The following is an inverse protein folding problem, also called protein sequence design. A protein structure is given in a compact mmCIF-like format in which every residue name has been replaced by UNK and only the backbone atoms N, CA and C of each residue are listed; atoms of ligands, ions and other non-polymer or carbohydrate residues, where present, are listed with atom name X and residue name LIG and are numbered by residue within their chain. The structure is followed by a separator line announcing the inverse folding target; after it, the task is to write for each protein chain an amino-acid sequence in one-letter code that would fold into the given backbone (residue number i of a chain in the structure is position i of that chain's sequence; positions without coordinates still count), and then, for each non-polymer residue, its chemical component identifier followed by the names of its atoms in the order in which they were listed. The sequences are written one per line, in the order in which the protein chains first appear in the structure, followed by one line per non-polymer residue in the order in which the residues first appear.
data_IF_263831548014
#
_entry.id   IF_263831548014
#
_cell.length_a   1.000
_cell.length_b   1.000
_cell.length_c   1.000
_cell.angle_alpha   90.00
_cell.angle_beta   90.00
_cell.angle_gamma   90.00
#
_symmetry.space_group_name_H-M   'P 1'
#
loop_
_entity.id
_entity.type
_entity.pdbx_description
1 polymer ?
#
# COMPACT_ATOMS: atom_id res chain seq x y z
N UNK A 1 25.21 -2.91 3.90
CA UNK A 1 24.75 -4.94 4.60
C UNK A 1 24.32 -5.64 3.80
N UNK A 2 25.30 -6.52 3.07
CA UNK A 2 24.91 -7.30 2.41
C UNK A 2 24.81 -8.66 3.59
N UNK A 3 23.52 -9.16 3.10
CA UNK A 3 23.13 -10.13 3.75
C UNK A 3 23.46 -11.82 3.23
N UNK A 4 24.33 -11.48 4.04
CA UNK A 4 25.30 -12.81 3.61
C UNK A 4 24.94 -14.19 3.35
N UNK A 5 23.79 -14.63 3.80
CA UNK A 5 23.20 -15.39 3.30
C UNK A 5 21.95 -15.76 1.94
N UNK A 6 22.07 -14.49 1.16
CA UNK A 6 21.01 -14.46 0.20
C UNK A 6 22.03 -14.56 -1.05
N UNK A 7 23.06 -14.60 -0.84
CA UNK A 7 24.50 -14.75 -1.45
C UNK A 7 24.98 -16.08 -1.89
N UNK A 8 24.84 -17.10 -1.02
CA UNK A 8 24.80 -18.46 -0.86
C UNK A 8 23.66 -19.10 -1.28
N UNK A 9 22.85 -19.11 -1.65
CA UNK A 9 21.23 -19.61 -2.19
C UNK A 9 21.25 -19.45 -3.64
N UNK A 10 21.67 -20.62 -4.31
CA UNK A 10 21.60 -20.78 -5.95
C UNK A 10 21.01 -21.76 -5.89
N UNK A 11 19.74 -20.86 -7.20
CA UNK A 11 18.49 -22.29 -7.40
C UNK A 11 19.18 -22.97 -8.30
N UNK A 12 19.96 -22.81 -9.21
CA UNK A 12 20.52 -23.70 -10.27
C UNK A 12 21.15 -24.68 -9.30
N UNK A 13 21.94 -24.57 -8.72
CA UNK A 13 22.51 -25.78 -7.79
C UNK A 13 21.96 -26.57 -6.55
N UNK A 14 20.38 -25.77 -6.22
CA UNK A 14 19.37 -26.59 -5.36
C UNK A 14 18.98 -27.66 -5.92
N UNK A 15 18.49 -28.76 -4.47
CA UNK A 15 18.00 -29.82 -5.21
C UNK A 15 17.22 -30.48 -3.91
N UNK A 16 16.29 -29.41 -3.19
CA UNK A 16 16.01 -29.43 -1.65
C UNK A 16 14.13 -29.09 -2.77
N UNK A 17 13.34 -30.07 -3.07
CA UNK A 17 11.93 -29.43 -3.52
C UNK A 17 11.34 -28.25 -3.05
N UNK A 18 11.43 -27.96 -1.85
CA UNK A 18 10.47 -26.63 -1.57
C UNK A 18 11.14 -25.47 -1.38
N UNK A 19 12.85 -25.49 -1.34
CA UNK A 19 13.21 -24.30 -1.74
C UNK A 19 13.73 -24.39 -3.33
N UNK A 20 13.55 -24.86 -4.28
CA UNK A 20 13.08 -24.84 -5.67
C UNK A 20 11.89 -24.30 -6.12
N UNK A 21 10.64 -24.75 -5.16
CA UNK A 21 9.40 -24.42 -5.30
C UNK A 21 9.35 -22.84 -4.80
N UNK A 22 9.93 -22.35 -3.66
CA UNK A 22 10.29 -21.17 -3.52
C UNK A 22 10.63 -20.62 -4.48
N UNK A 23 12.20 -20.67 -5.31
CA UNK A 23 12.53 -20.04 -6.34
C UNK A 23 11.41 -19.57 -7.37
N UNK A 24 10.89 -20.98 -7.71
CA UNK A 24 9.78 -21.22 -9.37
C UNK A 24 8.77 -19.86 -8.78
N UNK A 25 8.28 -19.83 -7.56
CA UNK A 25 6.81 -19.20 -7.18
C UNK A 25 7.44 -18.21 -6.49
N UNK A 26 8.23 -17.36 -5.43
CA UNK A 26 8.50 -16.32 -5.38
C UNK A 26 9.67 -15.50 -5.33
N UNK A 27 10.50 -16.11 -5.87
CA UNK A 27 12.10 -15.45 -6.37
C UNK A 27 12.12 -15.25 -8.02
N UNK A 28 10.65 -15.57 -8.79
CA UNK A 28 10.46 -15.43 -9.74
C UNK A 28 10.06 -13.86 -9.99
N UNK A 29 9.06 -13.43 -9.53
CA UNK A 29 8.70 -11.34 -8.98
C UNK A 29 9.93 -11.14 -8.09
N UNK A 30 11.01 -11.50 -6.89
CA UNK A 30 11.40 -11.16 -6.48
C UNK A 30 13.00 -10.49 -7.06
N UNK A 31 13.36 -11.67 -8.21
CA UNK A 31 14.75 -11.72 -8.36
C UNK A 31 14.49 -11.81 -9.67
N UNK A 32 14.03 -13.24 -10.46
CA UNK A 32 14.46 -13.33 -11.69
C UNK A 32 13.16 -13.21 -12.58
N UNK A 33 12.35 -12.52 -12.54
CA UNK A 33 11.36 -12.13 -13.61
C UNK A 33 11.71 -11.45 -15.15
N UNK A 34 11.81 -11.68 -15.78
CA UNK A 34 12.06 -11.12 -17.07
C UNK A 34 10.59 -10.14 -17.26
N UNK A 35 10.81 -9.39 -18.10
CA UNK A 35 9.37 -8.38 -18.28
C UNK A 35 8.66 -8.78 -18.86
N UNK A 36 7.14 -8.77 -18.93
CA UNK A 36 6.24 -9.17 -20.09
C UNK A 36 6.78 -8.56 -21.24
N UNK A 37 6.58 -9.64 -22.67
CA UNK A 37 6.67 -9.14 -23.24
C UNK A 37 6.74 -7.61 -23.90
N UNK A 38 7.69 -6.65 -24.40
CA UNK A 38 7.15 -5.74 -24.47
C UNK A 38 7.42 -4.24 -23.25
N UNK A 39 7.59 -5.07 -22.23
CA UNK A 39 7.94 -4.48 -20.86
C UNK A 39 9.25 -4.41 -20.50
N UNK A 40 10.46 -4.77 -21.13
CA UNK A 40 11.75 -4.82 -21.22
C UNK A 40 12.23 -3.87 -19.91
N UNK A 41 11.90 -2.43 -19.91
CA UNK A 41 12.61 -1.56 -19.48
C UNK A 41 11.42 -1.35 -18.06
N UNK A 42 10.22 -1.52 -17.97
CA UNK A 42 9.30 -0.94 -17.42
C UNK A 42 9.24 -1.79 -15.81
N UNK A 43 10.28 -2.81 -15.64
CA UNK A 43 10.56 -3.10 -14.20
C UNK A 43 12.14 -2.94 -13.71
N UNK A 44 12.48 -2.06 -12.79
CA UNK A 44 13.49 -2.02 -12.65
C UNK A 44 13.84 -2.87 -10.67
N UNK A 45 15.36 -2.61 -10.40
CA UNK A 45 15.61 -3.00 -8.99
C UNK A 45 15.74 -2.49 -8.03
N UNK A 46 15.48 -3.05 -7.02
CA UNK A 46 15.86 -2.43 -5.28
C UNK A 46 15.10 -0.69 -5.50
N UNK A 47 15.44 0.36 -5.14
CA UNK A 47 14.36 1.71 -4.71
C UNK A 47 14.10 1.87 -6.20
N UNK A 48 14.38 1.88 -7.69
CA UNK A 48 14.22 2.08 -8.59
C UNK A 48 12.95 1.63 -9.08
N UNK A 49 12.76 0.47 -9.04
CA UNK A 49 11.98 -0.90 -8.89
C UNK A 49 10.14 0.52 -8.57
N UNK A 50 10.34 1.30 -7.13
CA UNK A 50 9.30 2.22 -6.84
C UNK A 50 9.25 3.53 -7.33
N UNK A 51 10.17 4.15 -7.68
CA UNK A 51 10.33 5.34 -7.08
C UNK A 51 11.17 6.27 -8.78
N UNK A 52 11.64 4.71 -9.96
CA UNK A 52 11.52 5.21 -10.98
C UNK A 52 10.21 4.85 -12.14
N UNK A 53 9.03 5.39 -11.68
CA UNK A 53 8.20 5.05 -12.69
C UNK A 53 8.25 5.26 -14.37
N UNK A 54 8.12 4.85 -14.67
CA UNK A 54 7.52 4.83 -16.46
C UNK A 54 7.24 6.41 -17.24
N UNK A 55 7.72 6.93 -17.83
CA UNK A 55 6.00 7.72 -18.25
C UNK A 55 5.32 7.27 -19.03
N UNK A 56 4.46 8.62 -18.90
CA UNK A 56 3.40 7.70 -19.86
C UNK A 56 3.17 7.60 -21.32
N UNK A 57 5.02 7.49 -21.44
CA UNK A 57 4.85 7.50 -23.10
C UNK A 57 6.26 6.12 -23.29
N UNK A 58 5.72 5.28 -21.66
CA UNK A 58 6.71 4.17 -21.76
C UNK A 58 7.96 4.40 -21.63
N UNK A 59 8.71 5.42 -21.60
CA UNK A 59 10.27 5.69 -21.78
C UNK A 59 10.54 6.34 -19.81
N UNK A 60 11.59 5.38 -19.87
CA UNK A 60 12.62 5.67 -18.23
C UNK A 60 12.88 6.74 -18.29
N UNK A 61 11.87 7.37 -17.58
CA UNK A 61 12.43 9.04 -17.14
C UNK A 61 13.50 8.88 -15.63
N UNK A 62 14.49 9.18 -16.03
CA UNK A 62 16.16 9.50 -14.92
C UNK A 62 15.54 10.53 -13.45
N UNK A 63 14.50 9.80 -12.80
CA UNK A 63 13.97 10.74 -11.77
C UNK A 63 13.47 9.92 -10.94
N UNK A 64 13.90 10.61 -9.81
CA UNK A 64 13.10 9.40 -8.20
C UNK A 64 11.99 10.54 -7.99
N UNK A 65 10.64 9.60 -7.57
CA UNK A 65 9.73 10.15 -7.17
C UNK A 65 9.08 9.61 -5.98
N UNK A 66 8.68 10.00 -5.05
CA UNK A 66 7.81 9.94 -4.44
C UNK A 66 5.95 9.68 -4.32
N UNK A 67 5.81 9.91 -5.56
CA UNK A 67 4.76 10.15 -6.20
C UNK A 67 4.20 8.62 -7.24
N UNK A 68 3.88 7.65 -6.13
CA UNK A 68 4.08 6.63 -6.86
C UNK A 68 2.42 6.02 -7.14
N UNK A 69 2.52 5.86 -8.14
CA UNK A 69 0.73 5.52 -8.97
C UNK A 69 0.40 3.79 -8.21
N UNK A 70 -0.40 3.30 -8.14
CA UNK A 70 -1.10 2.28 -7.93
C UNK A 70 -0.57 1.34 -9.67
N UNK A 71 -0.80 1.64 -10.39
CA UNK A 71 0.39 0.90 -11.65
C UNK A 71 1.41 0.56 -11.44
N UNK A 72 2.29 1.14 -10.99
CA UNK A 72 3.58 0.48 -10.29
C UNK A 72 3.75 -0.47 -9.71
N UNK A 73 2.75 -0.44 -8.61
CA UNK A 73 2.81 -1.65 -7.55
C UNK A 73 2.24 -2.80 -8.30
N UNK A 74 0.79 -2.32 -9.15
CA UNK A 74 0.36 -3.67 -9.88
C UNK A 74 1.44 -4.12 -11.14
N UNK A 75 2.84 -3.77 -11.19
CA UNK A 75 3.73 -4.09 -12.29
C UNK A 75 4.20 -5.46 -11.61
N UNK A 76 4.22 -5.86 -10.21
CA UNK A 76 3.94 -6.71 -9.53
C UNK A 76 2.66 -7.81 -9.11
N UNK A 77 2.09 -6.89 -8.27
CA UNK A 77 1.16 -6.82 -7.14
C UNK A 77 -0.35 -7.19 -8.07
N UNK A 78 -1.16 -7.98 -7.97
CA UNK A 78 -2.10 -8.24 -8.41
C UNK A 78 -2.22 -8.88 -10.31
N UNK A 79 -0.84 -9.78 -10.35
CA UNK A 79 -0.91 -10.51 -11.29
C UNK A 79 -1.34 -11.37 -11.26
N UNK A 80 -2.47 -11.78 -10.59
CA UNK A 80 -2.86 -13.44 -10.44
C UNK A 80 -2.67 -13.67 -9.04
N UNK A 81 -3.57 -15.52 -8.64
CA UNK A 81 -3.27 -15.48 -7.38
C UNK A 81 -2.80 -16.56 -6.42
N UNK A 82 -1.83 -17.14 -6.03
CA UNK A 82 -1.39 -18.32 -5.05
C UNK A 82 -1.82 -19.40 -4.68
N UNK A 83 -2.10 -20.65 -5.68
CA UNK A 83 -3.21 -21.36 -5.21
C UNK A 83 -2.54 -22.54 -4.10
N UNK A 84 -3.51 -22.47 -2.98
CA UNK A 84 -2.89 -23.53 -1.70
C UNK A 84 -3.42 -24.75 -2.26
N UNK A 85 -4.20 -25.08 -3.47
CA UNK A 85 -4.44 -26.56 -3.55
C UNK A 85 -3.75 -27.50 -4.40
N UNK A 86 -2.55 -26.50 -5.55
CA UNK A 86 -1.58 -27.07 -6.20
C UNK A 86 -0.31 -26.24 -5.48
N UNK A 87 -0.16 -25.89 -4.65
CA UNK A 87 0.48 -24.92 -4.66
C UNK A 87 1.30 -24.18 -5.66
N UNK A 88 0.78 -23.37 -6.68
CA UNK A 88 1.13 -22.77 -7.74
C UNK A 88 0.60 -21.21 -7.67
N UNK A 89 1.87 -20.74 -8.50
CA UNK A 89 0.78 -19.18 -8.98
C UNK A 89 0.13 -19.09 -9.91
N UNK A 90 -1.36 -18.92 -10.10
CA UNK A 90 -1.60 -18.64 -11.19
C UNK A 90 -1.75 -17.15 -11.91
N UNK A 91 -1.13 -16.75 -13.13
CA UNK A 91 -1.37 -15.18 -13.83
C UNK A 91 -2.28 -15.24 -14.23
N UNK A 92 -3.41 -13.88 -14.07
CA UNK A 92 -4.43 -13.46 -13.96
C UNK A 92 -4.48 -13.61 -15.73
N UNK A 93 -5.26 -14.29 -16.16
CA UNK A 93 -5.37 -13.73 -17.87
C UNK A 93 -6.56 -12.84 -18.36
N UNK A 94 -7.22 -12.59 -17.57
CA UNK A 94 -8.29 -11.25 -18.00
C UNK A 94 -7.80 -10.25 -18.09
N UNK A 95 -8.06 -9.76 -19.07
CA UNK A 95 -7.14 -8.25 -19.80
C UNK A 95 -8.38 -7.22 -19.84
N UNK A 96 -8.81 -6.53 -18.70
CA UNK A 96 -9.28 -5.23 -18.80
C UNK A 96 -8.73 -4.12 -18.64
N UNK A 97 -9.44 -3.10 -18.94
CA UNK A 97 -8.75 -1.76 -18.97
C UNK A 97 -9.24 -1.16 -17.76
N UNK A 98 -8.68 -0.36 -16.94
CA UNK A 98 -9.39 0.39 -16.01
C UNK A 98 -9.16 -0.05 -14.46
N UNK A 99 -8.84 1.28 -13.89
CA UNK A 99 -8.45 0.74 -12.12
C UNK A 99 -9.22 -0.36 -10.89
N UNK A 100 -10.61 -0.18 -11.18
CA UNK A 100 -11.34 -1.07 -10.48
C UNK A 100 -11.06 -2.84 -11.03
N UNK A 101 -10.95 -2.98 -11.96
CA UNK A 101 -10.66 -3.95 -12.45
C UNK A 101 -9.37 -4.71 -12.51
N UNK A 102 -8.10 -3.86 -12.98
CA UNK A 102 -6.85 -3.89 -12.66
C UNK A 102 -6.30 -4.32 -10.73
N UNK A 103 -7.45 -3.77 -10.02
CA UNK A 103 -7.15 -4.09 -8.58
C UNK A 103 -8.35 -5.44 -7.99
N UNK A 104 -8.92 -5.36 -8.97
CA UNK A 104 -10.02 -6.73 -8.64
C UNK A 104 -9.36 -8.31 -8.85
N UNK A 105 -9.53 -8.57 -7.72
CA UNK A 105 -9.62 -10.24 -7.76
C UNK A 105 -10.90 -10.78 -7.45
N UNK A 106 -11.26 -12.28 -8.05
CA UNK A 106 -12.70 -12.59 -8.43
C UNK A 106 -13.39 -12.63 -6.95
N UNK A 107 -12.41 -12.78 -6.12
CA UNK A 107 -12.85 -13.46 -4.78
C UNK A 107 -12.63 -12.37 -3.25
N UNK A 108 -12.22 -11.33 -4.11
CA UNK A 108 -12.29 -10.01 -3.34
C UNK A 108 -13.39 -9.08 -2.78
N UNK A 109 -13.92 -8.97 -1.43
CA UNK A 109 -14.64 -7.92 -1.44
C UNK A 109 -13.94 -6.62 -1.40
N UNK A 110 -14.65 -5.42 -1.75
CA UNK A 110 -13.32 -4.42 -1.71
C UNK A 110 -14.56 -2.92 -1.80
N UNK A 111 -14.34 -1.92 -0.85
CA UNK A 111 -14.98 -0.52 -0.65
C UNK A 111 -14.23 0.10 -1.75
N UNK A 112 -14.82 1.62 -1.88
CA UNK A 112 -14.56 2.71 -2.65
C UNK A 112 -13.15 3.12 -2.74
N UNK A 113 -12.59 2.86 -1.30
CA UNK A 113 -11.30 3.65 -0.93
C UNK A 113 -9.87 2.75 -1.14
N UNK A 114 -10.39 1.35 -1.03
CA UNK A 114 -9.34 0.80 -2.02
C UNK A 114 -8.81 0.71 -3.32
N UNK A 115 -9.93 0.75 -4.29
CA UNK A 115 -9.36 1.29 -5.95
C UNK A 115 -9.71 2.60 -5.88
N UNK A 116 -9.82 3.64 -5.03
CA UNK A 116 -9.83 4.80 -5.72
C UNK A 116 -8.78 5.55 -4.50
N UNK A 117 -7.92 5.04 -3.92
CA UNK A 117 -6.51 5.71 -3.24
C UNK A 117 -5.39 4.75 -3.68
N UNK A 118 -4.20 5.30 -4.23
CA UNK A 118 -3.03 4.40 -4.47
C UNK A 118 -2.54 3.96 -3.75
N UNK A 119 -1.71 2.47 -3.88
CA UNK A 119 -1.39 1.95 -2.27
C UNK A 119 -0.65 2.06 -1.60
N UNK A 120 0.19 3.28 -2.10
CA UNK A 120 0.76 4.04 -1.23
C UNK A 120 0.15 5.13 -0.29
N UNK A 121 -1.12 5.46 -0.54
CA UNK A 121 -2.24 6.16 0.22
C UNK A 121 -2.28 5.69 1.96
N UNK A 122 -2.20 3.83 1.72
CA UNK A 122 -2.15 3.28 2.60
C UNK A 122 -1.42 2.64 3.15
N UNK A 123 -0.32 2.21 2.18
CA UNK A 123 0.34 1.53 2.43
C UNK A 123 1.81 2.72 2.71
N UNK A 124 2.39 2.17 4.19
CA UNK A 124 3.23 3.23 4.55
C UNK A 124 4.22 3.47 3.83
N UNK A 125 5.38 3.67 4.19
CA UNK A 125 7.35 3.90 3.81
C UNK A 125 7.67 2.55 4.55
N UNK A 126 6.95 2.64 5.97
CA UNK A 126 7.60 1.15 6.68
C UNK A 126 7.11 0.22 6.32
N UNK A 127 5.14 0.02 5.92
CA UNK A 127 4.91 -1.22 5.51
C UNK A 127 5.75 -1.68 3.93
N UNK A 128 6.21 -0.87 3.04
CA UNK A 128 6.59 -1.08 2.05
C UNK A 128 8.03 -1.45 1.58
N UNK A 129 8.92 -0.19 3.20
CA UNK A 129 10.57 -0.12 2.79
C UNK A 129 10.61 -0.99 4.09
N UNK A 130 10.06 -1.58 4.93
CA UNK A 130 10.75 -1.93 6.21
C UNK A 130 10.87 -1.25 7.12
N UNK A 131 10.62 -1.54 8.15
CA UNK A 131 10.57 -1.00 9.98
C UNK A 131 11.79 -1.03 10.41
N UNK A 132 12.50 -2.10 9.83
CA UNK A 132 13.59 -2.49 10.36
C UNK A 132 13.23 -3.41 11.21
N UNK A 133 12.66 -4.63 11.07
CA UNK A 133 12.43 -5.66 11.69
C UNK A 133 11.84 -6.86 11.13
N UNK A 134 12.52 -8.04 11.52
CA UNK A 134 11.63 -9.40 10.34
C UNK A 134 10.27 -9.30 11.26
N UNK A 135 9.67 -9.93 10.33
CA UNK A 135 8.09 -10.49 10.79
C UNK A 135 8.12 -11.65 10.55
N UNK A 136 6.70 -12.30 10.95
CA UNK A 136 6.83 -13.74 10.69
C UNK A 136 5.69 -13.95 9.59
N UNK A 137 4.91 -12.95 9.70
CA UNK A 137 3.74 -12.66 8.39
C UNK A 137 3.12 -11.55 8.07
N UNK A 138 2.59 -11.38 7.19
CA UNK A 138 2.07 -9.91 6.55
C UNK A 138 1.30 -8.90 7.30
N UNK A 139 0.57 -9.86 8.23
CA UNK A 139 -0.17 -8.90 9.32
C UNK A 139 0.35 -8.08 10.55
N UNK A 140 1.44 -8.63 11.02
CA UNK A 140 2.62 -8.30 11.87
C UNK A 140 3.21 -7.15 10.75
N UNK A 141 3.19 -6.88 9.50
CA UNK A 141 3.64 -5.47 9.08
C UNK A 141 2.68 -4.67 8.78
N UNK A 142 1.29 -4.80 8.75
CA UNK A 142 0.21 -3.70 8.02
C UNK A 142 -0.51 -3.01 9.37
N UNK A 143 -0.19 -2.00 9.39
CA UNK A 143 -0.57 -0.79 10.08
C UNK A 143 -1.52 0.07 9.99
N UNK A 144 -1.68 -0.14 8.76
CA UNK A 144 -3.20 0.73 8.62
C UNK A 144 -4.74 -0.30 7.90
N UNK A 145 -5.48 -0.15 8.83
CA UNK A 145 -6.39 -0.42 8.88
C UNK A 145 -7.71 0.74 8.63
N UNK A 146 -8.88 0.28 8.18
CA UNK A 146 -10.10 1.12 8.40
C UNK A 146 -10.14 1.87 9.66
N UNK A 147 -9.97 1.31 10.73
CA UNK A 147 -9.90 2.48 11.88
C UNK A 147 -8.27 3.25 12.15
N UNK A 148 -7.69 3.21 11.38
CA UNK A 148 -6.93 4.21 11.36
C UNK A 148 -6.65 5.76 10.93
N UNK A 149 -7.86 5.70 9.83
CA UNK A 149 -8.48 6.41 9.60
C UNK A 149 -9.93 6.96 9.82
N UNK A 150 -10.74 5.80 9.88
CA UNK A 150 -12.39 5.90 10.41
C UNK A 150 -12.29 6.14 12.23
N UNK A 151 -10.93 4.99 12.70
CA UNK A 151 -11.64 4.97 14.21
C UNK A 151 -12.64 4.19 14.31
N UNK A 152 -13.43 3.65 15.87
CA UNK A 152 -14.35 2.80 15.85
C UNK A 152 -15.26 3.55 16.49
N UNK A 153 -16.11 2.95 17.35
CA UNK A 153 -17.69 3.62 17.19
C UNK A 153 -17.02 4.44 18.79
N UNK A 154 -16.16 4.00 19.64
CA UNK A 154 -15.96 4.43 20.76
C UNK A 154 -14.86 5.62 20.58
N UNK A 155 -13.87 5.12 19.90
CA UNK A 155 -12.43 6.27 19.60
C UNK A 155 -12.08 6.56 18.39
N UNK A 156 -11.73 8.04 18.43
CA UNK A 156 -11.91 8.43 17.03
C UNK A 156 -10.39 7.75 16.71
N UNK A 157 -9.87 8.13 15.68
CA UNK A 157 -8.94 7.94 15.01
C UNK A 157 -7.27 9.10 15.42
N UNK A 158 -6.06 7.84 15.63
CA UNK A 158 -5.39 8.05 16.35
C UNK A 158 -4.45 9.93 15.59
N UNK A 159 -3.93 10.42 16.10
CA UNK A 159 -3.94 11.85 15.61
C UNK A 159 -3.03 12.58 16.45
N UNK A 160 -2.24 13.75 15.89
CA UNK A 160 -1.46 14.56 16.92
C UNK A 160 -1.28 16.03 16.16
N UNK A 161 -1.46 17.18 16.81
CA UNK A 161 -1.21 18.24 16.63
C UNK A 161 0.22 18.45 16.15
N UNK A 162 0.23 18.82 15.31
CA UNK A 162 1.79 19.53 15.20
C UNK A 162 2.50 20.76 16.23
N UNK A 163 3.43 20.14 16.97
CA UNK A 163 3.66 21.03 17.35
C UNK A 163 4.72 22.30 17.14
N UNK A 164 5.79 21.92 16.44
CA UNK A 164 7.19 22.69 15.79
C UNK A 164 7.35 22.64 14.46
N UNK A 165 8.41 23.14 14.22
CA UNK A 165 8.76 23.25 12.63
C UNK A 165 9.51 21.92 12.07
N UNK A 166 10.42 21.19 12.95
CA UNK A 166 10.73 20.07 13.09
C UNK A 166 10.20 18.67 13.15
N UNK A 167 9.11 19.15 12.95
CA UNK A 167 8.03 17.63 13.09
C UNK A 167 8.16 16.96 11.62
N UNK A 168 8.44 15.82 11.13
CA UNK A 168 8.59 14.73 10.41
C UNK A 168 7.70 15.27 9.63
N UNK A 169 6.57 15.41 9.95
CA UNK A 169 5.78 15.45 8.93
C UNK A 169 5.88 16.66 7.80
N UNK A 170 6.55 17.30 8.05
CA UNK A 170 7.07 18.82 7.13
C UNK A 170 7.86 18.16 6.22
N UNK A 171 9.22 17.33 6.64
CA UNK A 171 9.56 17.05 5.96
C UNK A 171 9.37 16.04 4.48
N UNK A 172 8.03 15.27 5.01
CA UNK A 172 7.32 14.31 3.90
C UNK A 172 6.85 15.46 2.99
N UNK A 173 5.87 16.23 3.89
CA UNK A 173 5.29 17.38 2.84
C UNK A 173 6.25 18.30 2.00
N UNK A 174 7.53 18.33 2.32
CA UNK A 174 8.18 18.69 1.18
C UNK A 174 8.99 17.87 0.33
N UNK A 175 9.01 16.89 0.52
CA UNK A 175 9.38 15.84 -0.33
C UNK A 175 8.01 15.25 -1.57
N UNK A 176 7.01 15.24 -0.71
CA UNK A 176 5.54 15.57 -1.78
C UNK A 176 4.60 16.11 -1.65
N UNK A 177 4.67 17.34 -2.09
CA UNK A 177 3.94 18.72 -1.90
C UNK A 177 2.38 18.20 -2.40
N UNK A 178 1.91 17.27 -1.57
CA UNK A 178 0.38 17.49 -1.88
C UNK A 178 -0.82 18.02 -0.90
N UNK A 179 -0.19 18.64 -0.15
CA UNK A 179 -0.73 19.28 1.22
C UNK A 179 0.18 20.31 1.58
N UNK A 180 -0.38 21.26 2.19
CA UNK A 180 0.09 22.20 2.93
C UNK A 180 0.02 22.65 3.98
N UNK A 181 1.04 21.94 5.01
CA UNK A 181 0.96 21.67 6.97
C UNK A 181 1.09 22.85 7.49
N UNK A 182 0.91 23.12 8.73
CA UNK A 182 1.09 24.39 9.66
C UNK A 182 1.23 23.94 11.01
N UNK A 183 2.28 24.50 11.83
CA UNK A 183 2.03 24.18 13.21
C UNK A 183 1.22 24.64 13.92
N UNK A 184 0.42 23.55 14.50
CA UNK A 184 -1.24 23.42 14.66
C UNK A 184 -2.43 22.65 13.93
N UNK A 185 -2.11 22.41 12.73
CA UNK A 185 -2.67 21.19 12.09
C UNK A 185 -2.44 19.87 12.97
N UNK A 186 -3.79 19.29 13.13
CA UNK A 186 -3.50 18.02 13.33
C UNK A 186 -3.93 16.94 12.29
N UNK A 187 -2.80 16.28 12.71
CA UNK A 187 -3.04 14.88 11.31
C UNK A 187 -3.20 13.82 12.16
N UNK A 188 -3.73 12.55 10.80
CA UNK A 188 -3.44 11.20 11.33
C UNK A 188 -2.26 10.82 11.68
N UNK A 189 -2.24 9.83 12.57
CA UNK A 189 -0.76 9.04 13.01
C UNK A 189 -1.15 7.89 13.07
N UNK A 190 -0.55 6.38 12.50
CA UNK A 190 -0.71 4.69 12.57
C UNK A 190 -0.58 4.36 14.22
N UNK A 191 -0.87 3.04 14.68
CA UNK A 191 -0.38 2.59 15.32
C UNK A 191 0.92 2.59 16.30
N UNK A 192 1.49 2.50 14.87
CA UNK A 192 3.27 2.94 15.01
C UNK A 192 3.92 4.10 14.73
N UNK A 193 3.03 5.36 15.27
CA UNK A 193 3.49 6.22 15.60
C UNK A 193 4.08 6.54 14.47
N UNK A 194 3.74 6.51 13.08
CA UNK A 194 3.93 6.74 12.07
C UNK A 194 3.06 8.38 11.27
N UNK A 195 3.01 9.35 10.60
CA UNK A 195 2.60 10.59 10.74
C UNK A 195 1.73 9.96 9.04
N UNK A 196 0.59 10.22 8.77
CA UNK A 196 0.15 9.92 7.71
C UNK A 196 -0.11 11.72 7.22
N UNK A 197 0.72 11.95 6.72
CA UNK A 197 1.53 13.70 6.98
C UNK A 197 -0.01 14.10 5.82
N UNK A 198 -0.29 13.51 4.70
CA UNK A 198 -1.41 13.91 3.90
C UNK A 198 -2.68 13.73 4.39
N UNK A 199 -3.00 13.65 5.25
CA UNK A 199 -4.12 13.27 5.89
C UNK A 199 -4.94 14.08 6.95
N UNK A 200 -5.55 15.61 7.26
CA UNK A 200 -5.49 16.20 8.20
C UNK A 200 -7.09 16.33 8.87
N UNK A 201 -7.30 16.47 10.04
CA UNK A 201 -8.58 17.14 10.80
C UNK A 201 -8.97 17.99 10.39
N UNK A 202 -10.53 18.33 10.11
CA UNK A 202 -11.07 19.98 9.64
C UNK A 202 -11.50 20.29 11.32
N UNK A 203 -11.61 21.71 11.16
CA UNK A 203 -12.60 22.28 12.33
C UNK A 203 -14.28 21.75 12.63
N UNK A 204 -14.75 20.99 11.60
CA UNK A 204 -16.09 20.51 11.86
C UNK A 204 -15.40 19.16 12.63
N UNK A 205 -14.49 18.47 12.23
CA UNK A 205 -14.48 17.24 12.71
C UNK A 205 -14.60 15.94 11.65
N UNK A 206 -14.46 16.15 10.53
CA UNK A 206 -14.13 16.00 9.55
C UNK A 206 -12.83 15.70 9.44
N UNK A 207 -12.39 15.04 8.32
CA UNK A 207 -10.75 14.49 8.05
C UNK A 207 -11.31 14.89 6.34
N UNK A 208 -9.89 15.37 6.06
CA UNK A 208 -9.40 15.33 4.66
C UNK A 208 -7.82 14.55 4.58
N UNK A 209 -7.94 14.03 3.22
CA UNK A 209 -6.72 13.50 3.04
C UNK A 209 -6.69 13.40 1.45
N UNK A 210 -5.23 13.90 1.09
CA UNK A 210 -4.50 13.99 -0.43
C UNK A 210 -4.14 12.60 -0.89
N UNK A 211 -4.55 12.00 -1.90
CA UNK A 211 -4.10 11.39 -2.47
C UNK A 211 -2.17 11.67 -3.11
N UNK A 212 -1.33 10.73 -2.45
CA UNK A 212 -0.07 10.97 -2.47
C UNK A 212 0.79 11.20 -4.16
N UNK A 213 -0.15 10.12 -5.06
CA UNK A 213 0.10 10.14 -6.13
C UNK A 213 -0.80 11.32 -7.31
N UNK A 214 -1.91 10.60 -6.95
CA UNK A 214 -3.00 11.57 -7.85
C UNK A 214 -3.10 13.27 -7.46
N UNK A 215 -3.27 13.82 -6.18
CA UNK A 215 -3.30 15.05 -5.58
C UNK A 215 -4.93 14.94 -5.42
N UNK A 216 -5.87 14.08 -5.95
CA UNK A 216 -6.91 13.93 -5.14
C UNK A 216 -7.27 14.44 -4.04
N UNK A 217 -8.27 15.05 -3.53
CA UNK A 217 -8.69 15.59 -2.34
C UNK A 217 -10.03 14.31 -2.03
N UNK A 218 -10.27 13.92 -1.12
CA UNK A 218 -10.46 13.06 -0.57
C UNK A 218 -11.62 13.63 1.03
N UNK A 219 -12.69 13.34 1.41
CA UNK A 219 -13.42 13.95 2.74
C UNK A 219 -13.64 12.89 3.22
N UNK A 220 -14.19 12.33 4.69
CA UNK A 220 -14.08 11.47 5.40
C UNK A 220 -15.14 11.55 6.56
N UNK A 221 -15.49 10.84 7.32
CA UNK A 221 -15.90 11.32 8.72
C UNK A 221 -15.53 9.81 9.68
N UNK A 222 -15.41 10.25 10.85
CA UNK A 222 -15.23 9.14 11.36
C UNK A 222 -16.34 8.00 11.82
N UNK A 223 -16.53 7.17 12.17
CA UNK A 223 -17.40 5.89 12.58
C UNK A 223 -17.87 5.97 13.79
N UNK A 224 -17.29 6.93 14.61
CA UNK A 224 -17.77 7.92 15.99
C UNK A 224 -19.18 8.43 16.04
N UNK A 225 -20.25 8.00 16.17
CA UNK A 225 -21.75 8.81 16.35
C UNK A 225 -22.47 8.40 15.26
N UNK A 226 -22.31 7.41 14.40
CA UNK A 226 -22.69 7.00 13.64
C UNK A 226 -23.24 5.56 13.69
N UNK A 227 -24.32 5.17 12.99
CA UNK A 227 -25.39 4.07 12.75
C UNK A 227 -24.29 2.82 12.57
N UNK A 228 -23.11 2.66 12.41
CA UNK A 228 -21.99 1.48 12.20
C UNK A 228 -22.49 0.43 13.10
N UNK A 229 -22.94 -1.10 12.64
CA UNK A 229 -22.64 -2.01 13.82
C UNK A 229 -21.93 -2.74 14.42
N UNK A 230 -20.66 -2.35 13.82
CA UNK A 230 -19.16 -3.11 14.10
C UNK A 230 -19.11 -3.28 15.74
N UNK A 231 -18.38 -4.39 16.00
CA UNK A 231 -17.96 -4.34 17.09
C UNK A 231 -16.61 -4.18 17.19
N UNK A 232 -16.69 -3.61 17.89
CA UNK A 232 -15.24 -2.47 18.76
C UNK A 232 -13.76 -3.53 19.21
N UNK A 233 -14.22 -4.44 20.06
CA UNK A 233 -13.16 -5.63 20.11
C UNK A 233 -12.59 -6.34 18.99
N UNK A 234 -13.46 -6.27 18.12
CA UNK A 234 -13.14 -7.38 16.62
C UNK A 234 -12.44 -6.59 15.53
N UNK A 235 -12.90 -5.62 15.53
CA UNK A 235 -12.44 -4.51 14.25
C UNK A 235 -12.42 -5.30 12.63
N UNK A 236 -12.74 -6.02 12.82
CA UNK A 236 -12.67 -6.46 10.94
C UNK A 236 -13.46 -5.77 10.03
N UNK A 237 -12.34 -6.45 9.00
CA UNK A 237 -13.09 -5.66 7.49
C UNK A 237 -14.58 -5.76 7.08
N UNK A 238 -14.93 -7.09 7.60
CA UNK A 238 -16.21 -7.40 7.19
C UNK A 238 -17.63 -6.54 7.55
N UNK A 239 -17.09 -5.61 8.69
CA UNK A 239 -18.32 -4.58 9.36
C UNK A 239 -18.38 -3.66 8.85
N UNK A 240 -17.40 -3.28 8.28
CA UNK A 240 -17.28 -2.03 6.74
C UNK A 240 -17.93 -2.44 5.72
N UNK A 241 -17.52 -3.59 4.81
CA UNK A 241 -18.00 -4.51 3.86
C UNK A 241 -19.77 -4.26 3.93
N UNK A 242 -20.40 -4.70 4.85
CA UNK A 242 -21.27 -4.86 4.85
C UNK A 242 -22.57 -3.57 4.40
N UNK A 243 -21.93 -2.63 4.05
CA UNK A 243 -22.59 -0.94 4.32
C UNK A 243 -21.73 -0.34 2.67
N UNK A 244 -19.90 -0.86 3.04
CA UNK A 244 -19.40 0.01 1.63
C UNK A 244 -18.63 -0.98 0.66
N UNK A 245 -19.00 -1.77 0.54
CA UNK A 245 -18.80 -3.06 -0.69
C UNK A 245 -18.99 -2.43 -1.42
N UNK A 246 -18.32 -2.55 -3.06
CA UNK A 246 -19.07 -1.91 -4.35
C UNK A 246 -19.77 -3.24 -4.43
N UNK A 247 -20.94 -2.26 -5.09
CA UNK A 247 -22.15 -3.35 -6.29
C UNK A 247 -21.08 -3.75 -7.50
N UNK A 248 -21.02 -5.22 -7.78
CA UNK A 248 -20.57 -5.23 -8.94
C UNK A 248 -21.91 -5.52 -9.94
#
# INVERSE_FOLDING_TARGET
TDISFLTAFNPTQETQSSLLSFAENCLYCHISAEPLPGEDYARLTGCAACHSPLSPDGETTHTLTTAISYTQCNTCHNRGNYSLRDMQYHPREDQYSGRLHEYYQPIAQFVRCEYTLDCIDCHTRSEVMGDGDIHNNQDEIQYVQCRTCHGTKTELPRSYTIQNENDPAFRFALLNPVIDLSVGDTILITEHDEPLWNTRMLADGTYELFGKATRQRFVFQPVAGTNCGQNPDEQESHYCHQCHAVER
#
